data_IF_164410229563
#
_entry.id   IF_164410229563
#
_cell.length_a   1.000
_cell.length_b   1.000
_cell.length_c   1.000
_cell.angle_alpha   90.00
_cell.angle_beta   90.00
_cell.angle_gamma   90.00
#
_symmetry.space_group_name_H-M   'P 1'
#
loop_
_entity.id
_entity.type
_entity.pdbx_description
1 polymer ?
#
# COMPACT_ATOMS: atom_id res chain seq x y z
N UNK A 1 -24.17 6.56 33.67
CA UNK A 1 -24.12 5.81 31.85
C UNK A 1 -23.09 7.08 31.32
N UNK A 2 -21.91 5.98 31.18
CA UNK A 2 -20.53 6.52 30.66
C UNK A 2 -21.22 6.11 29.13
N UNK A 3 -21.14 6.90 28.06
CA UNK A 3 -21.35 6.86 26.74
C UNK A 3 -20.18 6.42 26.04
N UNK A 4 -19.58 5.34 25.62
CA UNK A 4 -18.41 4.89 25.03
C UNK A 4 -18.79 5.76 23.56
N UNK A 5 -18.84 6.85 23.31
CA UNK A 5 -18.36 7.31 22.06
C UNK A 5 -17.36 6.75 20.94
N UNK A 6 -17.76 5.37 20.80
CA UNK A 6 -16.61 5.21 19.26
C UNK A 6 -15.79 5.95 18.79
N UNK A 7 -14.72 6.17 19.25
CA UNK A 7 -13.48 6.92 18.52
C UNK A 7 -13.43 6.32 16.88
N UNK A 8 -13.85 6.62 16.23
CA UNK A 8 -13.39 6.39 14.81
C UNK A 8 -12.15 6.09 15.02
N UNK A 9 -11.66 5.25 14.72
CA UNK A 9 -10.10 4.65 14.82
C UNK A 9 -9.88 5.49 13.20
N UNK A 10 -8.59 6.35 13.84
CA UNK A 10 -8.04 7.25 12.81
C UNK A 10 -7.11 6.62 11.90
N UNK A 11 -7.06 5.25 12.27
CA UNK A 11 -5.87 4.31 11.29
C UNK A 11 -6.93 3.72 10.42
N UNK A 12 -7.82 3.14 10.50
CA UNK A 12 -9.35 2.53 9.56
C UNK A 12 -8.83 2.82 7.88
N UNK A 13 -7.86 2.32 7.58
CA UNK A 13 -8.06 2.55 5.94
C UNK A 13 -8.60 1.46 5.42
N UNK A 14 -9.70 2.53 4.80
CA UNK A 14 -11.03 1.51 3.52
C UNK A 14 -10.18 1.95 2.68
N UNK A 15 -10.01 0.79 1.58
CA UNK A 15 -9.32 1.23 0.22
C UNK A 15 -10.72 2.11 -0.83
N UNK A 16 -12.16 1.89 -0.36
CA UNK A 16 -13.20 2.41 -1.28
C UNK A 16 -13.06 3.80 -0.84
N UNK A 17 -13.02 3.87 0.51
CA UNK A 17 -12.85 5.64 1.06
C UNK A 17 -11.66 5.96 0.60
N UNK A 18 -10.63 5.69 0.47
CA UNK A 18 -9.40 6.44 -0.05
C UNK A 18 -9.78 6.69 -2.07
N UNK A 19 -9.89 5.95 -2.60
CA UNK A 19 -10.45 6.28 -3.91
C UNK A 19 -11.47 7.02 -3.77
N UNK A 20 -12.45 6.74 -2.61
CA UNK A 20 -14.08 7.87 -3.17
C UNK A 20 -13.03 9.08 -2.52
N UNK A 21 -12.44 9.47 -1.67
CA UNK A 21 -11.46 10.24 -1.23
C UNK A 21 -10.67 11.27 -2.07
N UNK A 22 -10.17 10.46 -3.24
CA UNK A 22 -9.22 10.87 -3.82
C UNK A 22 -10.00 12.07 -4.81
N UNK A 23 -8.86 13.17 -5.04
CA UNK A 23 -9.62 14.50 -5.13
C UNK A 23 -9.35 14.35 -6.79
N UNK A 24 -10.84 15.18 -7.31
CA UNK A 24 -10.87 15.19 -8.74
C UNK A 24 -9.75 15.77 -9.48
N UNK A 25 -8.94 15.69 -8.81
CA UNK A 25 -7.35 16.90 -9.70
C UNK A 25 -6.65 15.26 -9.91
N UNK A 26 -6.26 14.25 -8.76
CA UNK A 26 -5.74 13.12 -8.94
C UNK A 26 -6.38 12.50 -10.03
N UNK A 27 -8.05 12.19 -9.75
CA UNK A 27 -8.36 11.22 -11.17
C UNK A 27 -8.07 12.22 -12.52
N UNK A 28 -8.06 13.20 -12.61
CA UNK A 28 -7.89 13.56 -14.02
C UNK A 28 -6.86 13.50 -14.18
N UNK A 29 -5.12 13.29 -13.45
CA UNK A 29 -4.15 13.19 -13.64
C UNK A 29 -4.20 11.67 -13.64
N UNK A 30 -4.58 10.66 -13.36
CA UNK A 30 -4.58 9.39 -13.69
C UNK A 30 -5.09 9.18 -14.94
N UNK A 31 -6.08 9.61 -15.42
CA UNK A 31 -6.83 9.85 -16.55
C UNK A 31 -5.56 10.32 -17.69
N UNK A 32 -5.30 10.87 -17.62
CA UNK A 32 -4.23 11.91 -18.64
C UNK A 32 -2.93 10.77 -18.55
N UNK A 33 -2.76 10.42 -17.40
CA UNK A 33 -1.65 9.87 -17.60
C UNK A 33 -1.87 8.45 -18.13
N UNK A 34 -3.23 7.49 -18.34
CA UNK A 34 -3.61 6.56 -18.54
C UNK A 34 -3.58 6.97 -20.26
N UNK A 35 -3.22 7.73 -20.85
CA UNK A 35 -3.64 8.20 -22.08
C UNK A 35 -2.13 8.65 -23.08
N UNK A 36 -1.39 9.30 -22.09
CA UNK A 36 0.39 9.72 -22.58
C UNK A 36 0.94 9.36 -21.37
N UNK A 37 1.46 8.50 -22.34
CA UNK A 37 3.46 7.72 -21.88
C UNK A 37 4.12 8.45 -21.20
N UNK A 38 4.00 9.68 -21.95
CA UNK A 38 5.09 10.75 -21.15
C UNK A 38 5.00 11.27 -19.93
N UNK A 39 3.32 11.27 -19.59
CA UNK A 39 2.83 11.80 -18.58
C UNK A 39 3.01 10.57 -17.41
N UNK A 40 2.92 9.68 -18.45
CA UNK A 40 2.72 8.58 -16.98
C UNK A 40 4.21 7.94 -16.58
N UNK A 41 4.91 8.20 -17.36
CA UNK A 41 6.90 7.78 -17.43
C UNK A 41 6.99 9.02 -15.71
N UNK A 42 6.63 10.32 -16.09
CA UNK A 42 7.06 11.29 -15.53
C UNK A 42 6.52 10.77 -13.66
N UNK A 43 4.89 10.18 -13.85
CA UNK A 43 4.52 10.03 -12.28
C UNK A 43 5.86 9.10 -11.71
N UNK A 44 6.14 8.04 -12.63
CA UNK A 44 7.10 6.79 -12.08
C UNK A 44 8.48 7.72 -11.75
N UNK A 45 8.89 8.41 -12.52
CA UNK A 45 10.42 9.50 -12.20
C UNK A 45 10.16 10.51 -10.82
N UNK A 46 8.76 10.61 -10.80
CA UNK A 46 8.15 11.66 -9.33
C UNK A 46 8.38 10.75 -8.60
N UNK A 47 7.93 9.48 -8.48
CA UNK A 47 7.43 8.42 -6.99
C UNK A 47 9.04 8.18 -6.71
N UNK A 48 10.27 7.45 -7.88
CA UNK A 48 11.74 7.20 -7.80
C UNK A 48 12.46 8.49 -6.74
N UNK A 49 11.98 9.72 -7.77
CA UNK A 49 13.09 10.72 -6.84
C UNK A 49 12.77 11.54 -5.70
N UNK A 50 12.13 10.43 -5.16
CA UNK A 50 11.35 10.98 -3.21
C UNK A 50 11.51 12.09 -3.12
N UNK A 51 10.85 13.24 -3.85
CA UNK A 51 11.21 14.49 -4.09
C UNK A 51 10.05 14.91 -3.02
N UNK A 52 9.71 15.51 -1.97
CA UNK A 52 8.62 15.63 -0.79
C UNK A 52 7.25 16.40 -1.83
N UNK A 53 6.20 16.01 -1.34
CA UNK A 53 4.72 16.17 -1.75
C UNK A 53 4.80 15.68 -3.98
N UNK A 54 5.93 15.93 -4.39
CA UNK A 54 5.69 15.34 -5.56
C UNK A 54 5.90 13.72 -6.05
N UNK A 55 6.49 12.83 -4.87
CA UNK A 55 6.95 11.66 -4.70
C UNK A 55 4.79 11.20 -4.06
N UNK A 56 4.72 11.61 -3.26
CA UNK A 56 3.23 11.38 -2.42
C UNK A 56 2.12 11.43 -3.51
N UNK A 57 2.00 12.79 -4.24
CA UNK A 57 1.19 12.98 -5.53
C UNK A 57 1.30 11.83 -6.70
N UNK A 58 2.57 11.46 -7.04
CA UNK A 58 2.39 10.58 -7.89
C UNK A 58 2.28 9.13 -7.16
N UNK A 59 2.17 9.35 -6.22
CA UNK A 59 2.02 7.63 -6.04
C UNK A 59 0.39 7.56 -5.84
N UNK A 60 -0.21 8.88 -5.34
CA UNK A 60 -1.63 8.98 -5.23
C UNK A 60 -2.43 8.48 -6.75
N UNK A 61 -1.54 9.03 -7.87
CA UNK A 61 -1.92 8.54 -8.86
C UNK A 61 -1.87 7.38 -9.68
N UNK A 62 -0.57 6.99 -9.21
CA UNK A 62 -0.21 5.52 -9.75
C UNK A 62 -1.11 4.73 -8.97
N UNK A 63 -1.98 5.09 -7.78
CA UNK A 63 -2.54 4.04 -7.23
C UNK A 63 -4.05 3.89 -7.57
N UNK A 64 -4.59 5.50 -8.39
CA UNK A 64 -5.65 5.64 -9.23
C UNK A 64 -5.80 4.51 -10.51
N UNK A 65 -4.62 4.38 -10.95
CA UNK A 65 -4.38 3.57 -12.29
C UNK A 65 -4.74 2.57 -11.74
N UNK A 66 -3.85 2.15 -10.38
CA UNK A 66 -3.93 0.48 -10.27
C UNK A 66 -5.25 0.04 -9.98
N UNK A 67 -6.15 0.70 -9.75
CA UNK A 67 -7.57 0.56 -9.20
C UNK A 67 -8.38 0.35 -10.75
N UNK A 68 -7.87 1.30 -12.44
CA UNK A 68 -8.47 0.87 -12.83
C UNK A 68 -8.03 0.07 -14.12
N UNK A 69 -6.71 0.21 -14.23
CA UNK A 69 -5.90 -0.40 -15.26
C UNK A 69 -4.41 -0.75 -14.41
N UNK A 70 -4.48 -2.08 -14.14
CA UNK A 70 -3.57 -2.37 -13.24
C UNK A 70 -2.37 -3.16 -13.84
N UNK A 71 -2.83 -3.76 -15.33
CA UNK A 71 -1.70 -3.89 -16.46
C UNK A 71 -0.45 -3.05 -16.84
N UNK A 72 -1.08 -1.21 -16.71
CA UNK A 72 0.00 -0.82 -16.98
C UNK A 72 1.13 -0.60 -16.04
N UNK A 73 0.83 -0.96 -14.55
CA UNK A 73 1.87 -0.86 -13.57
C UNK A 73 2.64 -2.08 -13.16
N UNK A 74 2.75 -3.68 -14.30
CA UNK A 74 3.57 -4.62 -14.07
C UNK A 74 5.00 -4.16 -14.52
N UNK A 75 5.18 -3.25 -15.48
CA UNK A 75 6.44 -3.42 -16.01
C UNK A 75 7.26 -2.59 -15.09
N UNK A 76 7.12 -2.00 -14.34
CA UNK A 76 7.73 -1.26 -13.26
C UNK A 76 7.46 -2.07 -11.98
N UNK A 77 6.93 -3.21 -11.51
CA UNK A 77 6.74 -3.84 -10.42
C UNK A 77 8.36 -3.59 -9.67
N UNK A 78 9.33 -4.40 -10.38
CA UNK A 78 10.57 -4.28 -9.76
C UNK A 78 11.08 -2.81 -8.85
N UNK A 79 10.72 -1.74 -9.30
CA UNK A 79 10.72 -0.44 -8.87
C UNK A 79 9.96 -0.38 -7.98
N UNK A 80 8.54 -0.49 -7.45
CA UNK A 80 7.84 -0.68 -6.69
C UNK A 80 8.82 -2.08 -5.56
N UNK A 81 8.88 -3.07 -5.89
CA UNK A 81 9.89 -3.88 -5.47
C UNK A 81 11.22 -3.42 -4.44
N UNK A 82 12.38 -2.83 -5.16
CA UNK A 82 13.11 -2.08 -4.63
C UNK A 82 13.05 -0.64 -3.59
N UNK A 83 11.89 -0.29 -4.10
CA UNK A 83 11.16 0.70 -2.97
C UNK A 83 10.81 0.22 -1.77
N UNK A 84 10.72 -0.53 -1.56
CA UNK A 84 10.18 -1.40 -0.53
C UNK A 84 11.47 -1.91 0.69
N UNK A 85 12.94 -2.09 0.06
CA UNK A 85 13.59 -2.06 0.78
C UNK A 85 14.48 -0.56 0.67
N UNK A 86 14.59 0.22 0.49
CA UNK A 86 14.91 1.83 0.42
C UNK A 86 15.15 1.96 1.94
N UNK A 87 15.91 2.65 2.47
CA UNK A 87 15.85 3.28 3.55
C UNK A 87 15.06 4.50 4.15
N UNK A 88 14.48 5.41 3.17
CA UNK A 88 13.43 6.42 4.12
C UNK A 88 12.20 5.67 4.20
N UNK A 89 11.58 6.57 5.03
CA UNK A 89 10.16 6.02 5.35
C UNK A 89 8.86 5.84 4.05
N UNK A 90 9.07 7.48 3.58
CA UNK A 90 8.13 7.76 2.29
C UNK A 90 8.05 6.84 1.55
N UNK A 91 9.73 5.85 0.70
CA UNK A 91 9.86 5.28 -0.15
C UNK A 91 9.12 3.95 0.18
N UNK A 92 9.28 3.42 1.37
CA UNK A 92 8.51 2.39 1.94
C UNK A 92 7.08 2.36 2.27
N UNK A 93 6.56 3.31 2.66
CA UNK A 93 5.30 3.68 2.45
C UNK A 93 4.87 3.63 0.99
N UNK A 94 5.38 4.49 0.44
CA UNK A 94 4.54 4.63 -1.34
C UNK A 94 4.65 2.78 -1.78
N UNK A 95 5.88 2.26 -1.95
CA UNK A 95 6.12 0.57 -1.58
C UNK A 95 4.84 -0.08 -1.60
N UNK A 96 4.46 0.03 -0.32
CA UNK A 96 3.70 -0.67 0.53
C UNK A 96 2.34 -0.42 -0.46
N UNK A 97 1.68 0.92 -0.23
CA UNK A 97 0.18 1.00 -0.90
C UNK A 97 0.18 0.62 -2.13
N UNK A 98 1.41 0.93 -3.26
CA UNK A 98 1.02 0.20 -4.47
C UNK A 98 1.24 -0.83 -4.73
N UNK A 99 2.29 -2.10 -4.26
CA UNK A 99 2.09 -3.48 -3.99
C UNK A 99 0.79 -3.67 -3.77
N UNK A 100 0.08 -3.41 -2.66
CA UNK A 100 -0.87 -4.03 -2.22
C UNK A 100 -2.07 -3.45 -3.41
N UNK A 101 -2.25 -2.51 -3.69
CA UNK A 101 -3.12 -1.92 -4.56
C UNK A 101 -3.35 -3.08 -5.86
N UNK A 102 -2.18 -3.81 -6.31
CA UNK A 102 -2.19 -5.10 -7.18
C UNK A 102 -2.02 -6.19 -6.64
N UNK A 103 -2.73 -6.53 -5.68
CA UNK A 103 -2.86 -7.49 -5.39
C UNK A 103 -3.54 -8.67 -5.99
N UNK A 104 -4.60 -7.81 -6.05
CA UNK A 104 -6.00 -8.55 -6.97
C UNK A 104 -6.31 -9.16 -8.71
N UNK A 105 -4.64 -8.39 -8.61
CA UNK A 105 -4.60 -7.97 -10.56
C UNK A 105 -3.08 -9.19 -10.87
N UNK A 106 -2.74 -9.54 -9.48
CA UNK A 106 -1.35 -10.63 -9.60
C UNK A 106 -1.81 -11.78 -9.76
N UNK A 107 -1.80 -12.13 -10.97
CA UNK A 107 -1.36 -13.16 -11.21
C UNK A 107 -0.52 -14.37 -11.51
N UNK A 108 0.79 -13.99 -11.17
CA UNK A 108 2.07 -14.56 -11.41
C UNK A 108 2.75 -14.88 -10.32
N UNK A 109 1.88 -14.67 -8.88
CA UNK A 109 2.20 -14.83 -7.76
C UNK A 109 3.84 -14.21 -7.17
N UNK A 110 3.41 -12.93 -8.08
CA UNK A 110 4.99 -11.80 -7.23
C UNK A 110 4.35 -11.04 -5.69
N UNK A 111 2.85 -11.35 -5.13
CA UNK A 111 2.53 -11.02 -4.13
C UNK A 111 3.02 -12.29 -2.97
N UNK A 112 2.92 -13.38 -3.22
CA UNK A 112 3.39 -14.63 -2.66
C UNK A 112 4.81 -14.38 -2.42
N UNK A 113 6.04 -14.15 -3.23
CA UNK A 113 7.14 -13.82 -3.32
C UNK A 113 7.81 -12.76 -2.67
N UNK A 114 6.91 -11.61 -2.33
CA UNK A 114 7.50 -10.41 -1.50
C UNK A 114 6.49 -10.27 -0.72
N UNK A 115 6.18 -11.02 0.37
CA UNK A 115 4.87 -11.61 1.46
C UNK A 115 5.95 -11.75 2.92
N UNK A 116 7.61 -12.46 2.72
CA UNK A 116 8.09 -12.68 3.66
C UNK A 116 8.88 -10.83 4.06
N UNK A 117 8.78 -10.19 2.74
CA UNK A 117 9.41 -8.72 3.28
C UNK A 117 8.75 -7.82 4.24
N UNK A 118 7.12 -8.00 3.95
CA UNK A 118 6.09 -8.02 4.94
C UNK A 118 6.07 -7.86 6.23
N UNK A 119 6.48 -9.35 6.33
CA UNK A 119 7.09 -9.50 7.85
C UNK A 119 7.85 -8.96 8.41
N UNK A 120 9.12 -8.89 7.81
CA UNK A 120 10.21 -8.12 8.19
C UNK A 120 9.88 -6.66 8.37
N UNK A 121 9.02 -5.93 7.77
CA UNK A 121 8.72 -4.66 7.77
C UNK A 121 7.82 -4.83 9.15
N UNK A 122 6.90 -5.74 9.53
CA UNK A 122 6.33 -5.45 10.80
C UNK A 122 7.25 -5.70 12.07
N UNK A 123 8.38 -6.44 12.11
CA UNK A 123 8.75 -6.95 13.35
C UNK A 123 10.34 -5.55 13.31
N UNK A 124 10.63 -5.23 11.97
CA UNK A 124 12.69 -4.28 12.11
C UNK A 124 11.98 -3.27 11.90
N UNK A 125 11.25 -2.86 11.48
CA UNK A 125 10.86 -1.00 11.03
C UNK A 125 10.50 -0.25 11.95
N UNK A 126 10.09 0.83 12.01
CA UNK A 126 9.54 1.80 12.80
C UNK A 126 8.43 1.66 12.63
N UNK A 127 7.31 1.70 14.10
CA UNK A 127 5.96 1.74 14.55
C UNK A 127 4.76 2.39 13.28
N UNK A 128 5.52 3.63 12.58
CA UNK A 128 4.55 3.54 11.57
C UNK A 128 5.09 2.99 10.14
N UNK A 129 5.68 2.45 9.98
CA UNK A 129 6.12 1.12 8.90
C UNK A 129 5.18 0.18 9.15
N UNK A 130 5.41 -0.34 10.40
CA UNK A 130 4.93 -1.84 10.62
C UNK A 130 3.14 -2.08 10.81
N UNK A 131 2.80 -0.26 10.98
CA UNK A 131 1.23 -0.28 10.88
C UNK A 131 0.52 0.02 9.55
N UNK A 132 1.45 0.47 8.33
CA UNK A 132 1.24 0.37 7.18
C UNK A 132 1.39 -0.57 6.71
N UNK A 133 1.97 -1.28 6.90
CA UNK A 133 2.47 -2.91 6.54
C UNK A 133 1.49 -3.82 6.85
N UNK A 134 1.11 -3.76 8.30
CA UNK A 134 -0.22 -4.17 8.57
C UNK A 134 -1.35 -4.05 8.05
N UNK A 135 -1.76 -2.90 8.29
CA UNK A 135 -3.17 -2.25 7.10
C UNK A 135 -3.49 -2.98 6.00
N UNK A 136 -2.10 -2.91 4.87
CA UNK A 136 -2.08 -3.55 3.62
C UNK A 136 -1.81 -4.65 3.37
N UNK A 137 -1.47 -5.31 4.60
CA UNK A 137 -1.86 -7.12 4.71
C UNK A 137 -2.88 -7.61 4.95
N UNK A 138 -3.80 -6.58 5.43
CA UNK A 138 -5.31 -6.75 5.12
C UNK A 138 -6.21 -7.02 3.97
N UNK A 139 -5.35 -5.63 3.07
CA UNK A 139 -5.63 -5.45 1.51
C UNK A 139 -5.55 -6.63 0.95
N UNK A 140 -4.35 -7.03 1.22
CA UNK A 140 -3.59 -8.11 0.64
C UNK A 140 -4.61 -9.72 0.74
N UNK A 141 -4.64 -9.48 2.02
CA UNK A 141 -5.63 -11.00 2.36
C UNK A 141 -7.09 -10.78 1.77
N UNK A 142 -7.68 -9.83 1.70
CA UNK A 142 -8.96 -10.01 0.79
C UNK A 142 -9.07 -9.90 -0.44
N UNK A 143 -7.73 -9.69 -1.55
CA UNK A 143 -7.68 -9.71 -2.22
C UNK A 143 -7.53 -11.13 -2.68
N UNK A 144 -6.43 -11.52 -2.18
CA UNK A 144 -5.58 -13.09 -2.26
C UNK A 144 -6.39 -13.82 -1.18
N UNK A 145 -7.54 -14.56 -1.01
CA UNK A 145 -7.82 -15.50 0.01
C UNK A 145 -7.09 -16.40 0.03
N UNK A 146 -6.58 -17.13 -0.70
CA UNK A 146 -5.58 -17.98 -0.10
C UNK A 146 -4.28 -17.93 0.55
N UNK A 147 -4.44 -16.38 0.98
CA UNK A 147 -3.08 -15.91 1.49
C UNK A 147 -3.69 -15.45 2.90
N UNK A 148 -4.58 -15.99 3.11
CA UNK A 148 -5.55 -15.35 4.87
C UNK A 148 -4.60 -15.89 5.64
N UNK A 149 -4.06 -17.25 5.66
CA UNK A 149 -3.90 -17.50 7.16
C UNK A 149 -2.52 -17.41 6.77
N UNK A 150 -1.39 -17.49 6.17
CA UNK A 150 -0.65 -17.10 6.32
C UNK A 150 -0.03 -15.75 6.75
N UNK A 151 -1.00 -14.47 5.94
CA UNK A 151 -1.27 -13.08 6.72
C UNK A 151 -1.57 -13.44 7.86
N UNK A 152 -2.53 -14.11 8.81
CA UNK A 152 -2.87 -13.88 9.76
C UNK A 152 -1.89 -14.42 10.95
N UNK A 153 -1.39 -15.35 10.58
CA UNK A 153 -0.71 -16.05 11.10
C UNK A 153 1.19 -15.11 11.58
N UNK A 154 1.34 -14.58 10.17
CA UNK A 154 2.58 -13.41 10.34
C UNK A 154 1.88 -11.97 10.95
N UNK A 155 0.78 -11.51 11.17
CA UNK A 155 -0.13 -10.78 12.00
C UNK A 155 0.34 -10.97 13.67
N UNK A 156 -0.29 -12.08 13.90
CA UNK A 156 -0.65 -12.80 15.32
C UNK A 156 0.85 -12.79 15.63
N UNK A 157 1.72 -13.02 15.19
CA UNK A 157 3.56 -13.65 15.61
C UNK A 157 4.45 -12.37 15.98
N UNK A 158 3.42 -11.27 15.35
CA UNK A 158 4.00 -9.91 15.63
C UNK A 158 4.36 -9.64 17.43
N UNK A 159 5.76 -9.17 17.70
CA UNK A 159 6.55 -9.10 19.23
C UNK A 159 6.29 -7.66 19.81
N UNK A 160 5.93 -7.96 21.21
CA UNK A 160 5.98 -6.86 21.61
C UNK A 160 4.75 -5.48 21.17
N UNK A 161 5.17 -4.11 21.25
CA UNK A 161 4.38 -2.94 21.11
C UNK A 161 3.51 -3.13 20.00
N UNK A 162 4.46 -3.69 19.04
CA UNK A 162 3.73 -3.33 17.36
C UNK A 162 2.74 -5.05 17.11
N UNK A 163 2.56 -5.76 17.92
CA UNK A 163 1.79 -6.52 18.02
C UNK A 163 -0.01 -6.17 18.01
N UNK A 164 -0.52 -5.26 18.77
CA UNK A 164 -1.41 -4.79 19.55
C UNK A 164 -1.57 -3.55 18.36
N UNK A 165 -1.22 -2.50 17.64
CA UNK A 165 -1.05 -2.01 16.08
C UNK A 165 -1.85 -3.15 15.13
N UNK A 166 -0.68 -4.61 14.96
CA UNK A 166 -1.05 -5.28 14.39
C UNK A 166 -2.32 -5.56 14.07
N UNK A 167 -2.69 -6.22 15.42
CA UNK A 167 -4.16 -7.17 15.67
C UNK A 167 -5.07 -5.93 15.73
N UNK A 168 -5.03 -4.67 15.75
CA UNK A 168 -6.02 -3.58 15.29
C UNK A 168 -6.13 -3.25 13.84
N UNK A 169 -5.37 -3.50 13.01
CA UNK A 169 -5.57 -3.64 11.57
C UNK A 169 -6.11 -4.83 11.00
N UNK A 170 -6.28 -5.88 11.61
CA UNK A 170 -7.38 -6.89 11.56
C UNK A 170 -8.79 -6.78 11.36
N UNK A 171 -9.44 -6.04 12.29
CA UNK A 171 -10.94 -5.18 13.01
C UNK A 171 -10.65 -4.48 12.15
#
# INVERSE_FOLDING_TARGET
RFQHGTAANPWRFNEAEFMEKMDGRTLRRANGAMKDRKFFSEQINNLIANRKGASSAACKVLMAIAGKNPEMLWEYWNIFEGLLYSEGFDSKFHAIYLISALAGADNRGRIEKILPRFGELLENESVATASHAALRLGTIARAKPGLRNAITDMLMNVKGKKREESRNALI
#
